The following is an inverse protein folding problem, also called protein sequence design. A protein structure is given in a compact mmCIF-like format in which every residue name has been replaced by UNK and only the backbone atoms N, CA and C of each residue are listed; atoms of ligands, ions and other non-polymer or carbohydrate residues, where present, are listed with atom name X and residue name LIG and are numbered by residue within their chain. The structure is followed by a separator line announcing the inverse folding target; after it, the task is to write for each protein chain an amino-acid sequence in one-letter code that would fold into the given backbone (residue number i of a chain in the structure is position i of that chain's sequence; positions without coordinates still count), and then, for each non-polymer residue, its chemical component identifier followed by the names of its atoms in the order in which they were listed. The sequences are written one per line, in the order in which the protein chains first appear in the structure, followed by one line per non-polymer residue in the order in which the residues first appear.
data_IF_978995072820
#
_entry.id   IF_978995072820
#
_cell.length_a   1.000
_cell.length_b   1.000
_cell.length_c   1.000
_cell.angle_alpha   90.00
_cell.angle_beta   90.00
_cell.angle_gamma   90.00
#
_symmetry.space_group_name_H-M   'P 1'
#
loop_
_entity.id
_entity.type
_entity.pdbx_description
1 polymer ?
#
# COMPACT_ATOMS: atom_id res chain seq x y z
N UNK A 1 -9.88 -19.54 11.25
CA UNK A 1 -9.91 -20.09 9.84
C UNK A 1 -8.83 -18.79 9.31
N UNK A 2 -8.05 -19.45 8.52
CA UNK A 2 -6.20 -18.19 7.87
C UNK A 2 -7.68 -17.90 6.77
N UNK A 3 -7.75 -16.29 6.94
CA UNK A 3 -8.66 -15.74 5.55
C UNK A 3 -7.43 -15.21 4.32
N UNK A 4 -7.69 -15.70 3.17
CA UNK A 4 -6.96 -15.62 2.23
C UNK A 4 -7.72 -14.18 1.25
N UNK A 5 -6.86 -13.49 0.73
CA UNK A 5 -7.36 -12.57 -0.83
C UNK A 5 -6.52 -12.92 -2.01
N UNK A 6 -7.18 -13.01 -2.44
CA UNK A 6 -6.80 -12.98 -4.56
C UNK A 6 -5.99 -11.68 -4.82
N UNK A 7 -4.78 -11.83 -5.27
CA UNK A 7 -4.49 -10.74 -6.42
C UNK A 7 -4.87 -10.66 -7.60
N UNK A 8 -4.47 -9.60 -8.15
CA UNK A 8 -4.40 -9.78 -9.75
C UNK A 8 -4.04 -10.45 -10.79
N UNK A 9 -2.58 -10.74 -9.91
CA UNK A 9 -1.86 -11.83 -10.43
C UNK A 9 -1.99 -13.39 -10.49
N UNK A 10 -2.86 -13.87 -9.79
CA UNK A 10 -3.97 -15.18 -9.33
C UNK A 10 -2.92 -15.62 -7.91
N UNK A 11 -1.97 -14.90 -7.15
CA UNK A 11 -1.76 -15.54 -5.71
C UNK A 11 -2.92 -15.46 -4.93
N UNK A 12 -2.51 -15.61 -3.84
CA UNK A 12 -2.76 -15.24 -2.60
C UNK A 12 -2.47 -14.60 -1.80
N UNK A 13 -2.43 -13.95 -0.63
CA UNK A 13 -2.05 -13.10 0.08
C UNK A 13 -2.97 -13.14 1.79
N UNK A 14 -2.50 -13.71 2.79
CA UNK A 14 -3.02 -13.87 4.12
C UNK A 14 -3.20 -12.64 4.24
N UNK A 15 -4.66 -12.68 5.03
CA UNK A 15 -5.09 -11.45 5.61
C UNK A 15 -4.89 -12.25 7.04
N UNK A 16 -4.46 -10.90 7.91
CA UNK A 16 -4.38 -11.17 9.18
C UNK A 16 -5.53 -10.68 9.99
N UNK A 17 -5.68 -11.50 11.16
CA UNK A 17 -6.67 -11.13 11.90
C UNK A 17 -6.83 -9.65 12.97
N UNK A 18 -6.19 -8.61 12.86
CA UNK A 18 -5.62 -7.29 13.24
C UNK A 18 -5.17 -6.39 12.18
N UNK A 19 -5.32 -5.18 12.16
CA UNK A 19 -4.57 -4.26 11.51
C UNK A 19 -3.29 -3.86 12.06
N UNK A 20 -2.15 -3.99 11.18
CA UNK A 20 -0.64 -3.96 11.55
C UNK A 20 -0.08 -2.31 10.76
N UNK A 21 0.90 -1.44 11.59
CA UNK A 21 1.06 -0.67 10.70
C UNK A 21 2.40 -1.04 10.24
N UNK A 22 2.10 -0.27 8.45
CA UNK A 22 3.26 -0.35 7.81
C UNK A 22 4.07 1.03 7.87
N UNK A 23 5.23 0.41 8.19
CA UNK A 23 6.45 1.59 7.89
C UNK A 23 7.49 2.09 6.67
N UNK A 24 7.55 3.29 5.92
CA UNK A 24 8.41 3.09 4.99
C UNK A 24 9.38 4.27 5.35
N UNK A 25 10.58 4.15 5.75
CA UNK A 25 11.49 5.00 6.16
C UNK A 25 12.32 5.55 4.83
N UNK A 26 12.33 6.66 4.41
CA UNK A 26 13.50 7.50 3.88
C UNK A 26 13.59 8.64 3.92
N UNK A 27 14.13 9.10 3.21
CA UNK A 27 15.05 10.70 3.00
C UNK A 27 14.28 11.24 1.78
N UNK A 28 13.47 10.29 0.83
CA UNK A 28 12.88 11.00 -0.46
C UNK A 28 11.65 10.42 -0.69
N UNK A 29 10.17 10.81 -0.01
CA UNK A 29 9.54 10.50 0.01
C UNK A 29 8.66 10.40 -1.78
N UNK A 30 9.35 11.44 -2.06
CA UNK A 30 8.01 11.61 -3.93
C UNK A 30 9.01 10.74 -4.73
N UNK A 31 9.75 9.34 -4.25
CA UNK A 31 10.17 8.69 -5.34
C UNK A 31 9.63 7.03 -5.09
N UNK A 32 8.82 7.16 -3.97
CA UNK A 32 7.77 5.61 -3.59
C UNK A 32 6.40 5.95 -4.19
N UNK A 33 6.56 4.48 -4.58
CA UNK A 33 4.96 4.16 -5.08
C UNK A 33 4.62 2.94 -4.53
N UNK A 34 3.35 2.87 -3.85
CA UNK A 34 2.85 1.39 -3.37
C UNK A 34 1.92 1.14 -4.20
N UNK A 35 1.83 -0.10 -4.61
CA UNK A 35 0.50 -0.42 -5.79
C UNK A 35 -0.39 -1.48 -4.32
N UNK A 36 -1.27 -1.72 -4.13
CA UNK A 36 -2.41 -2.91 -3.95
C UNK A 36 -2.39 -3.70 -4.73
N UNK A 37 -2.00 -4.83 -4.51
CA UNK A 37 -1.64 -5.83 -5.39
C UNK A 37 -3.35 -6.47 -5.68
N UNK A 38 -4.27 -6.64 -5.09
CA UNK A 38 -5.22 -6.58 -4.81
C UNK A 38 -6.57 -5.94 -5.24
N UNK A 39 -6.05 -4.93 -5.88
CA UNK A 39 -7.06 -3.97 -6.50
C UNK A 39 -6.40 -3.32 -7.61
N UNK A 40 -4.96 -3.18 -7.96
CA UNK A 40 -4.40 -2.89 -8.85
C UNK A 40 -3.99 -0.92 -8.65
N UNK A 41 -4.41 -0.95 -7.47
CA UNK A 41 -4.30 1.22 -7.13
C UNK A 41 -2.58 1.13 -6.60
N UNK A 42 -2.43 2.36 -7.38
CA UNK A 42 -1.32 2.65 -7.07
C UNK A 42 -1.89 4.06 -6.65
N UNK A 43 -0.47 4.48 -5.52
CA UNK A 43 -0.32 5.44 -4.66
C UNK A 43 1.00 6.32 -4.49
N UNK A 44 1.41 7.48 -4.99
CA UNK A 44 2.74 8.52 -4.86
C UNK A 44 2.79 9.23 -3.52
N UNK A 45 3.66 8.33 -3.00
CA UNK A 45 3.82 8.98 -1.61
C UNK A 45 4.26 10.79 -1.93
N UNK A 46 3.46 11.84 -1.60
CA UNK A 46 3.78 12.90 -1.96
C UNK A 46 4.40 14.22 -1.01
N UNK A 47 4.99 13.68 0.06
CA UNK A 47 6.41 14.33 0.85
C UNK A 47 5.94 15.37 1.99
N UNK A 48 4.30 14.95 2.63
CA UNK A 48 3.82 15.48 3.48
C UNK A 48 4.46 14.68 4.82
N UNK A 49 4.43 15.13 5.84
CA UNK A 49 4.96 14.46 7.32
C UNK A 49 3.24 14.23 8.01
N UNK A 50 2.40 14.11 7.64
CA UNK A 50 1.32 14.42 8.62
C UNK A 50 0.79 12.88 8.14
N UNK A 51 0.49 11.84 9.21
CA UNK A 51 0.07 10.22 8.91
C UNK A 51 -1.20 10.50 8.11
N UNK A 52 -1.49 9.72 7.46
CA UNK A 52 -2.88 9.72 6.76
C UNK A 52 -2.66 10.36 5.09
N UNK A 53 -1.97 11.37 5.19
CA UNK A 53 -2.19 12.53 3.86
C UNK A 53 -0.76 12.15 3.08
N UNK A 54 -0.13 11.05 3.85
CA UNK A 54 1.63 11.17 3.06
C UNK A 54 0.88 10.79 1.12
N UNK A 55 0.16 10.31 1.07
CA UNK A 55 -0.28 9.26 -0.16
C UNK A 55 -1.01 10.13 -0.92
N UNK A 56 -1.10 10.14 -2.29
CA UNK A 56 -2.10 10.98 -3.28
C UNK A 56 -2.51 9.37 -4.10
N UNK A 57 -3.56 9.38 -4.79
CA UNK A 57 -3.84 7.94 -6.00
C UNK A 57 -3.06 8.86 -7.47
N UNK A 58 -2.64 7.94 -7.64
CA UNK A 58 -2.24 8.00 -9.00
C UNK A 58 -2.83 6.80 -9.82
N UNK A 59 -3.27 7.72 -11.05
CA UNK A 59 -3.94 6.72 -12.33
C UNK A 59 -3.41 7.04 -13.60
N UNK A 60 -2.55 6.00 -14.42
CA UNK A 60 -1.29 6.36 -15.43
C UNK A 60 -1.51 4.91 -15.84
#
# INVERSE_FOLDING_TARGET
MSNYRELKNGEKAKELESSVQLIIKTKCPTKWIIEDLETGQRYRANGTLEIGSMFDLIDY
#
